data_IF_980865257842
#
_entry.id   IF_980865257842
#
_cell.length_a   1.000
_cell.length_b   1.000
_cell.length_c   1.000
_cell.angle_alpha   90.00
_cell.angle_beta   90.00
_cell.angle_gamma   90.00
#
_symmetry.space_group_name_H-M   'P 1'
#
loop_
_entity.id
_entity.type
_entity.pdbx_description
1 polymer ?
#
# COMPACT_ATOMS: atom_id res chain seq x y z
N UNK A 1 8.49 22.02 13.00
CA UNK A 1 7.41 21.05 13.76
C UNK A 1 6.81 19.51 13.12
N UNK A 2 6.67 18.71 13.82
CA UNK A 2 6.78 17.51 13.65
C UNK A 2 6.28 16.99 12.41
N UNK A 3 6.57 16.77 11.87
CA UNK A 3 6.06 15.80 10.77
C UNK A 3 5.39 15.18 11.13
N UNK A 4 4.33 14.53 11.00
CA UNK A 4 3.80 13.23 11.04
C UNK A 4 4.34 12.41 10.18
N UNK A 5 5.23 11.51 10.46
CA UNK A 5 5.63 11.06 9.65
C UNK A 5 4.88 10.14 8.64
N UNK A 6 5.02 10.13 7.29
CA UNK A 6 4.11 9.73 6.60
C UNK A 6 4.55 8.33 5.91
N UNK A 7 3.72 7.40 6.38
CA UNK A 7 4.43 5.96 5.55
C UNK A 7 4.15 5.64 4.21
N UNK A 8 4.98 4.72 3.82
CA UNK A 8 4.47 4.56 2.04
C UNK A 8 3.48 2.80 2.11
N UNK A 9 2.45 3.51 1.30
CA UNK A 9 1.56 2.46 1.49
C UNK A 9 1.31 1.88 0.34
N UNK A 10 1.18 0.51 0.09
CA UNK A 10 0.20 0.11 -1.38
C UNK A 10 -0.73 -0.93 -1.03
N UNK A 11 -1.86 -0.16 -1.86
CA UNK A 11 -3.50 -0.27 -1.33
C UNK A 11 -3.92 -0.90 -2.79
N UNK A 12 -3.95 -2.13 -2.79
CA UNK A 12 -4.09 -3.00 -4.01
C UNK A 12 -5.92 -3.13 -4.36
N UNK A 13 -6.47 -3.46 -5.22
CA UNK A 13 -7.73 -3.62 -5.30
C UNK A 13 -7.69 -4.04 -6.59
N UNK A 14 -9.01 -4.45 -7.56
CA UNK A 14 -9.71 -5.34 -8.42
C UNK A 14 -10.86 -4.43 -9.12
N UNK A 15 -11.02 -5.07 -10.28
CA UNK A 15 -12.20 -4.09 -11.17
C UNK A 15 -13.13 -5.56 -11.50
N UNK A 16 -14.32 -5.28 -12.35
CA UNK A 16 -15.01 -5.79 -12.36
C UNK A 16 -15.17 -7.29 -13.05
N UNK A 17 -13.60 -6.64 -13.61
CA UNK A 17 -13.24 -7.76 -14.62
C UNK A 17 -12.13 -8.58 -13.90
N UNK A 18 -12.45 -8.33 -12.60
CA UNK A 18 -11.05 -9.38 -12.12
C UNK A 18 -9.47 -8.67 -12.25
N UNK A 19 -9.22 -8.03 -12.71
CA UNK A 19 -7.76 -7.39 -13.02
C UNK A 19 -7.74 -6.72 -12.05
N UNK A 20 -6.62 -7.20 -11.22
CA UNK A 20 -6.07 -6.44 -10.39
C UNK A 20 -4.58 -5.33 -10.35
N UNK A 21 -4.92 -4.40 -9.16
CA UNK A 21 -3.93 -3.27 -9.76
C UNK A 21 -3.24 -2.68 -8.40
N UNK A 22 -2.67 -1.74 -8.20
CA UNK A 22 -1.95 -1.81 -6.95
C UNK A 22 -1.65 0.11 -7.08
N UNK A 23 -1.95 0.67 -6.40
CA UNK A 23 -1.17 2.55 -5.98
C UNK A 23 -0.85 2.06 -4.95
N UNK A 24 -0.04 3.57 -4.84
CA UNK A 24 0.76 3.86 -4.13
C UNK A 24 0.14 4.86 -2.80
N UNK A 25 0.53 4.59 -1.88
CA UNK A 25 -0.14 6.24 -1.31
C UNK A 25 0.54 6.58 0.34
N UNK A 26 1.10 8.00 0.13
CA UNK A 26 1.72 8.40 1.10
C UNK A 26 0.34 8.47 2.78
N UNK A 27 0.56 8.30 3.83
CA UNK A 27 -0.32 8.27 5.11
C UNK A 27 0.41 8.03 6.21
N UNK A 28 -0.23 8.54 6.99
CA UNK A 28 -0.11 7.98 8.49
C UNK A 28 -0.17 6.63 8.78
N UNK A 29 -1.47 6.02 8.65
CA UNK A 29 -1.89 4.84 9.08
C UNK A 29 -2.89 4.13 7.48
N UNK A 30 -3.05 3.31 7.73
CA UNK A 30 -3.40 2.52 6.60
C UNK A 30 -4.89 2.82 6.27
N UNK A 31 -5.62 2.97 7.53
CA UNK A 31 -7.43 4.09 7.39
C UNK A 31 -7.01 5.27 6.30
N UNK A 32 -6.17 6.37 6.67
CA UNK A 32 -6.44 7.05 5.51
C UNK A 32 -5.00 7.12 4.01
N UNK A 33 -4.50 5.81 4.01
CA UNK A 33 -3.75 5.27 3.06
C UNK A 33 -5.03 5.19 2.04
N UNK A 34 -6.19 3.92 2.79
CA UNK A 34 -7.49 3.86 1.66
C UNK A 34 -7.93 4.94 1.50
N UNK A 35 -8.00 6.00 2.54
CA UNK A 35 -9.06 6.88 2.15
C UNK A 35 -8.78 7.80 1.44
N UNK A 36 -7.23 8.07 0.82
CA UNK A 36 -6.19 9.12 0.23
C UNK A 36 -7.00 7.76 -1.28
N UNK A 37 -6.64 6.30 -1.53
CA UNK A 37 -6.73 5.75 -2.63
C UNK A 37 -8.33 6.27 -3.07
N UNK A 38 -9.19 5.91 -2.58
CA UNK A 38 -10.35 6.51 -3.00
C UNK A 38 -10.41 8.06 -3.40
N UNK A 39 -9.83 8.93 -3.30
CA UNK A 39 -9.63 10.31 -3.93
C UNK A 39 -9.21 9.72 -5.12
N UNK A 40 -7.71 8.83 -5.45
CA UNK A 40 -7.05 9.08 -6.18
C UNK A 40 -7.66 8.13 -7.51
N UNK A 41 -8.54 7.35 -7.21
CA UNK A 41 -9.09 6.17 -8.12
C UNK A 41 -10.46 6.53 -7.71
N UNK A 42 -11.18 7.26 -8.35
CA UNK A 42 -12.67 7.86 -8.06
C UNK A 42 -13.88 5.89 -7.53
N UNK A 43 -13.36 5.43 -9.10
CA UNK A 43 -14.21 4.29 -9.02
C UNK A 43 -14.42 3.56 -7.39
N UNK A 44 -13.33 3.40 -7.30
CA UNK A 44 -13.33 2.69 -5.53
C UNK A 44 -14.07 3.39 -4.41
N UNK A 45 -14.40 4.63 -4.96
CA UNK A 45 -15.29 5.90 -3.97
C UNK A 45 -16.14 4.83 -3.96
N UNK A 46 -16.99 4.17 -5.05
CA UNK A 46 -18.32 3.86 -5.35
C UNK A 46 -18.57 2.42 -4.69
N UNK A 47 -17.02 2.03 -4.95
CA UNK A 47 -16.92 0.48 -4.58
C UNK A 47 -15.69 -0.08 -3.93
N UNK A 48 -16.11 0.37 -2.57
CA UNK A 48 -14.77 0.41 -1.52
C UNK A 48 -14.59 -1.33 -1.59
N UNK A 49 -15.29 -2.27 -1.79
CA UNK A 49 -14.88 -3.71 -1.48
C UNK A 49 -14.39 -3.96 -2.39
N UNK A 50 -13.84 -3.63 -3.72
CA UNK A 50 -13.18 -3.81 -4.33
C UNK A 50 -11.71 -3.65 -4.06
N UNK A 51 -11.44 -3.10 -3.07
CA UNK A 51 -10.05 -3.05 -2.34
C UNK A 51 -9.63 -3.75 -1.24
N UNK A 52 -8.31 -5.01 -1.71
CA UNK A 52 -7.93 -6.28 -1.21
C UNK A 52 -7.07 -6.14 -0.02
N UNK A 53 -6.57 -5.21 -0.06
CA UNK A 53 -5.19 -5.18 0.84
C UNK A 53 -4.56 -3.74 0.80
N UNK A 54 -4.05 -3.13 2.05
CA UNK A 54 -3.34 -1.87 2.30
C UNK A 54 -2.27 -2.49 3.06
N UNK A 55 -0.97 -2.42 2.56
CA UNK A 55 0.57 -3.31 2.85
C UNK A 55 1.32 -1.89 3.21
N UNK A 56 2.03 -1.82 3.87
CA UNK A 56 2.87 -0.91 5.08
C UNK A 56 3.95 -1.22 4.03
N UNK A 57 4.74 -0.56 2.99
CA UNK A 57 5.76 -0.57 2.48
C UNK A 57 7.47 -0.25 3.08
N UNK A 58 7.05 0.47 4.17
CA UNK A 58 7.86 0.81 5.18
C UNK A 58 8.48 -0.44 5.65
N UNK A 59 7.59 -0.90 6.75
CA UNK A 59 7.60 -2.45 7.25
C UNK A 59 8.38 -3.37 6.16
N UNK A 60 7.71 -3.29 4.96
CA UNK A 60 8.13 -4.72 3.62
C UNK A 60 9.88 -4.09 3.43
N UNK A 61 9.66 -3.16 3.49
CA UNK A 61 11.49 -2.42 2.97
C UNK A 61 12.16 -2.91 3.96
N UNK A 62 12.33 -2.73 4.95
CA UNK A 62 12.92 -3.28 6.06
C UNK A 62 13.28 -4.42 5.92
N UNK A 63 12.11 -5.27 6.37
CA UNK A 63 12.60 -6.46 6.34
C UNK A 63 12.99 -7.18 4.88
N UNK A 64 12.93 -6.46 3.56
CA UNK A 64 13.30 -7.21 2.55
C UNK A 64 14.95 -6.95 2.86
N UNK A 65 15.53 -5.25 3.33
CA UNK A 65 16.89 -4.91 3.66
C UNK A 65 17.70 -5.81 4.04
N UNK A 66 16.71 -6.79 5.67
CA UNK A 66 17.13 -7.74 6.48
C UNK A 66 17.75 -8.73 6.10
N UNK A 67 16.30 -9.06 5.03
CA UNK A 67 16.60 -10.56 4.27
C UNK A 67 17.83 -10.32 3.27
N UNK A 68 17.99 -9.18 2.26
CA UNK A 68 18.83 -9.15 1.74
C UNK A 68 20.66 -9.18 2.18
N UNK A 69 20.42 -8.52 3.68
CA UNK A 69 21.49 -8.41 3.96
C UNK A 69 21.93 -9.70 4.94
N UNK A 70 20.67 -10.70 5.08
CA UNK A 70 21.17 -11.32 6.16
C UNK A 70 21.34 -12.69 5.29
N UNK A 71 20.43 -13.00 4.09
CA UNK A 71 20.36 -14.42 3.64
C UNK A 71 21.25 -13.58 2.15
N UNK A 72 21.98 -14.71 2.37
CA UNK A 72 22.52 -14.66 0.89
C UNK A 72 21.86 -15.56 -0.18
N UNK A 73 20.65 -15.14 -0.04
CA UNK A 73 19.67 -15.61 -1.14
C UNK A 73 20.22 -16.58 -2.06
N UNK A 74 20.78 -16.51 -2.25
CA UNK A 74 21.25 -17.22 -3.31
C UNK A 74 20.49 -17.26 -4.23
N UNK A 75 20.31 -17.31 -3.94
CA UNK A 75 19.52 -17.26 -5.01
C UNK A 75 19.55 -17.59 -4.95
#
# INVERSE_FOLDING_TARGET
>A
MPLTAQKHYTVGYHDTAQRKYEICEYAVDSYEAIAHSKEDVPYLQGHPHFIDYCKNNSEIDNISRLMAAGIPMGH
#
